data_IF_229081275335
#
_entry.id   IF_229081275335
#
_cell.length_a   1.000
_cell.length_b   1.000
_cell.length_c   1.000
_cell.angle_alpha   90.00
_cell.angle_beta   90.00
_cell.angle_gamma   90.00
#
_symmetry.space_group_name_H-M   'P 1'
#
loop_
_entity.id
_entity.type
_entity.pdbx_description
1 polymer ?
#
# COMPACT_ATOMS: atom_id res chain seq x y z
N UNK A 1 21.54 -22.86 0.25
CA UNK A 1 20.26 -22.48 -0.46
C UNK A 1 19.96 -20.70 0.41
N UNK A 2 20.31 -21.27 1.87
CA UNK A 2 20.00 -20.15 2.85
C UNK A 2 21.19 -19.58 2.96
N UNK A 3 22.56 -20.19 2.52
CA UNK A 3 23.90 -19.59 2.88
C UNK A 3 23.98 -18.57 1.52
N UNK A 4 23.17 -18.98 0.79
CA UNK A 4 23.71 -18.26 -0.74
C UNK A 4 22.19 -16.94 -0.37
N UNK A 5 21.45 -17.06 0.03
CA UNK A 5 20.45 -15.71 0.33
C UNK A 5 21.27 -14.72 0.77
N UNK A 6 21.97 -15.51 1.76
CA UNK A 6 22.72 -14.25 2.77
C UNK A 6 23.39 -13.68 2.49
N UNK A 7 24.48 -14.43 1.57
CA UNK A 7 25.43 -13.28 0.96
C UNK A 7 25.00 -12.68 -0.36
N UNK A 8 24.14 -12.87 -1.06
CA UNK A 8 22.88 -12.16 -1.82
C UNK A 8 22.79 -10.61 -1.44
N UNK A 9 22.24 -10.90 -0.15
CA UNK A 9 21.83 -9.81 0.85
C UNK A 9 23.12 -8.73 1.41
N UNK A 10 24.09 -9.43 1.38
CA UNK A 10 25.76 -8.96 2.26
C UNK A 10 26.46 -8.28 1.01
N UNK A 11 26.04 -8.44 -0.65
CA UNK A 11 26.63 -7.97 -1.44
C UNK A 11 25.72 -6.39 -2.32
N UNK A 12 24.58 -6.31 -1.99
CA UNK A 12 23.51 -5.65 -2.51
C UNK A 12 22.61 -5.07 -1.68
N UNK A 13 23.08 -3.91 -0.46
CA UNK A 13 22.24 -3.33 0.43
C UNK A 13 21.19 -2.89 -0.02
N UNK A 14 21.58 -2.22 -0.74
CA UNK A 14 20.65 -1.02 -1.40
C UNK A 14 19.00 -1.73 -2.24
N UNK A 15 19.83 -2.73 -3.05
CA UNK A 15 18.58 -3.02 -3.37
C UNK A 15 17.18 -4.16 -2.62
N UNK A 16 17.92 -4.54 -1.21
CA UNK A 16 16.92 -5.00 -0.20
C UNK A 16 16.66 -4.15 0.65
N UNK A 17 16.39 -2.51 0.77
CA UNK A 17 16.57 -1.54 1.41
C UNK A 17 14.84 -1.40 0.85
N UNK A 18 13.96 -1.02 -0.08
CA UNK A 18 12.44 -1.40 -0.38
C UNK A 18 11.98 -2.51 0.44
N UNK A 19 12.61 -3.76 0.20
CA UNK A 19 11.78 -4.37 0.92
C UNK A 19 11.67 -4.91 2.49
N UNK A 20 13.04 -4.18 3.26
CA UNK A 20 13.32 -4.26 4.77
C UNK A 20 12.32 -2.86 4.58
N UNK A 21 12.25 -1.93 3.84
CA UNK A 21 11.51 -0.84 4.49
C UNK A 21 9.62 -1.09 4.71
N UNK A 22 9.33 -1.81 3.38
CA UNK A 22 8.53 -2.49 3.15
C UNK A 22 7.70 -3.33 4.82
N UNK A 23 9.16 -3.91 5.01
CA UNK A 23 8.05 -5.14 6.23
C UNK A 23 8.42 -4.73 6.94
N UNK A 24 9.32 -3.42 7.47
CA UNK A 24 9.76 -3.04 8.58
C UNK A 24 8.48 -1.62 8.80
N UNK A 25 8.06 -0.73 8.37
CA UNK A 25 6.75 -0.07 8.53
C UNK A 25 5.69 -1.08 8.75
N UNK A 26 5.64 -2.37 8.11
CA UNK A 26 4.02 -2.79 8.41
C UNK A 26 4.39 -3.45 9.60
N UNK A 27 5.47 -4.53 10.07
CA UNK A 27 5.51 -4.75 11.50
C UNK A 27 5.20 -3.69 12.65
N UNK A 28 5.74 -2.55 12.16
CA UNK A 28 5.88 -1.30 12.87
C UNK A 28 4.27 -0.96 13.63
N UNK A 29 3.35 -0.89 12.40
CA UNK A 29 1.83 -0.12 12.17
C UNK A 29 0.79 -1.65 13.26
N UNK A 30 1.59 -2.70 12.63
CA UNK A 30 0.48 -4.19 13.00
C UNK A 30 0.91 -4.33 14.50
N UNK A 31 2.52 -4.27 14.99
CA UNK A 31 2.83 -4.06 15.96
C UNK A 31 2.11 -3.02 17.39
N UNK A 32 2.23 -2.13 17.05
CA UNK A 32 1.49 -0.11 17.89
C UNK A 32 0.32 -1.65 17.90
N UNK A 33 -0.25 -1.48 16.68
CA UNK A 33 -1.95 -1.65 16.86
C UNK A 33 -2.38 -2.79 17.75
N UNK A 34 -1.31 -3.94 17.60
CA UNK A 34 -1.61 -5.13 18.41
C UNK A 34 -1.34 -4.63 19.50
N UNK A 35 -0.69 -4.48 20.46
CA UNK A 35 -0.39 -3.83 21.35
C UNK A 35 -1.18 -3.09 22.59
N UNK A 36 -2.46 -2.91 21.76
CA UNK A 36 -3.49 -1.98 22.52
C UNK A 36 -4.28 -3.26 22.89
N UNK A 37 -4.53 -5.00 21.92
CA UNK A 37 -4.50 -6.25 22.40
C UNK A 37 -3.79 -6.76 23.98
N UNK A 38 -2.56 -6.60 24.13
CA UNK A 38 -1.86 -6.87 24.80
C UNK A 38 -1.78 -6.10 26.51
N UNK A 39 -2.27 -4.51 25.98
CA UNK A 39 -2.62 -3.74 26.92
C UNK A 39 -4.18 -4.21 27.66
N UNK A 40 -5.22 -4.29 26.71
CA UNK A 40 -6.62 -4.55 27.40
C UNK A 40 -6.30 -6.31 27.73
N UNK A 41 -5.27 -6.75 27.64
CA UNK A 41 -5.37 -8.38 28.50
C UNK A 41 -4.97 -7.67 29.97
N UNK A 42 -4.27 -7.10 30.42
CA UNK A 42 -3.81 -6.86 31.85
C UNK A 42 -5.08 -7.19 32.92
N UNK A 43 -4.55 -7.53 33.87
CA UNK A 43 -5.15 -7.29 34.65
C UNK A 43 -5.53 -5.83 35.46
N UNK A 44 -6.56 -5.60 35.97
CA UNK A 44 -7.04 -4.29 36.21
C UNK A 44 -7.66 -3.59 35.18
N UNK A 45 -7.49 -3.32 34.06
CA UNK A 45 -8.17 -2.54 33.38
C UNK A 45 -9.32 -3.13 33.41
N UNK A 46 -10.15 -1.78 32.91
CA UNK A 46 -12.01 -1.42 33.00
C UNK A 46 -12.44 -2.71 32.00
N UNK A 47 -13.85 -2.54 31.77
CA UNK A 47 -14.49 -2.88 30.95
C UNK A 47 -14.49 -2.32 29.37
N UNK A 48 -14.90 -1.23 29.84
CA UNK A 48 -14.62 0.00 28.41
C UNK A 48 -13.49 -0.12 28.37
N UNK A 49 -12.13 0.38 28.72
CA UNK A 49 -11.05 0.57 28.68
C UNK A 49 -10.72 -0.35 27.95
N UNK A 50 -11.14 -1.82 28.36
CA UNK A 50 -10.85 -2.80 27.07
C UNK A 50 -11.59 -2.92 26.28
N UNK A 51 -12.42 -2.54 25.79
CA UNK A 51 -13.29 -2.73 24.87
C UNK A 51 -13.07 -2.03 23.87
N UNK A 52 -12.60 -0.78 24.22
CA UNK A 52 -12.06 0.23 23.31
C UNK A 52 -10.72 0.04 23.16
N UNK A 53 -9.74 -0.66 23.84
CA UNK A 53 -8.46 -1.17 22.82
C UNK A 53 -8.70 -2.25 21.99
N UNK A 54 -9.61 -3.18 22.56
CA UNK A 54 -9.67 -4.23 21.51
C UNK A 54 -10.47 -4.28 20.12
N UNK A 55 -11.30 -3.11 20.15
CA UNK A 55 -11.78 -2.21 19.15
C UNK A 55 -10.98 -1.56 18.39
N UNK A 56 -10.31 -1.41 18.53
CA UNK A 56 -9.00 -0.23 18.10
C UNK A 56 -8.38 -1.21 17.39
N UNK A 57 -7.93 -2.04 18.22
CA UNK A 57 -6.19 -3.42 17.65
C UNK A 57 -7.26 -4.08 16.67
N UNK A 58 -7.98 -4.37 16.80
CA UNK A 58 -8.74 -5.79 15.76
C UNK A 58 -9.39 -4.89 14.45
N UNK A 59 -10.01 -3.56 14.34
CA UNK A 59 -9.97 -2.93 13.02
C UNK A 59 -8.76 -2.60 12.70
N UNK A 60 -8.20 -2.19 12.90
CA UNK A 60 -7.12 -1.67 12.29
C UNK A 60 -5.58 -2.45 12.25
N UNK A 61 -5.59 -3.44 12.64
CA UNK A 61 -5.07 -5.05 12.97
C UNK A 61 -5.55 -5.73 11.44
N UNK A 62 -6.76 -5.65 11.43
CA UNK A 62 -7.81 -6.53 10.34
C UNK A 62 -7.01 -6.05 8.54
N UNK A 63 -7.47 -4.83 8.51
CA UNK A 63 -7.02 -4.49 7.36
C UNK A 63 -5.51 -3.54 7.05
N UNK A 64 -4.79 -3.21 8.45
CA UNK A 64 -3.26 -2.81 8.53
C UNK A 64 -2.73 -4.44 7.68
N UNK A 65 -3.43 -5.45 8.32
CA UNK A 65 -2.45 -7.00 7.45
C UNK A 65 -2.69 -6.79 6.82
N UNK A 66 -3.77 -6.54 5.25
CA UNK A 66 -4.19 -6.58 4.14
C UNK A 66 -3.23 -5.33 3.33
N UNK A 67 -3.01 -4.58 3.92
CA UNK A 67 -2.58 -3.25 3.28
C UNK A 67 -0.74 -3.40 3.28
N UNK A 68 -0.38 -4.23 4.68
CA UNK A 68 1.16 -4.53 4.16
C UNK A 68 1.40 -5.94 3.71
N UNK A 69 0.03 -6.73 3.36
CA UNK A 69 0.67 -7.59 2.57
C UNK A 69 0.63 -7.30 0.89
N UNK A 70 -0.29 -6.79 1.07
CA UNK A 70 -0.33 -5.50 -0.87
C UNK A 70 1.49 -4.70 -0.76
N UNK A 71 1.36 -4.01 0.33
CA UNK A 71 2.74 -3.16 0.01
C UNK A 71 3.99 -3.98 0.01
N UNK A 72 3.75 -5.28 0.73
CA UNK A 72 5.42 -6.35 0.36
C UNK A 72 5.77 -7.14 -0.53
N UNK A 73 3.96 -6.78 -1.57
CA UNK A 73 4.15 -7.98 -2.30
C UNK A 73 4.16 -7.20 -3.59
N UNK A 74 3.78 -5.86 -3.57
CA UNK A 74 4.15 -4.99 -4.90
C UNK A 74 5.97 -5.00 -4.86
N UNK A 75 6.57 -4.46 -3.62
CA UNK A 75 7.62 -4.45 -3.38
C UNK A 75 8.26 -5.77 -4.06
N UNK A 76 7.59 -6.29 -3.79
CA UNK A 76 8.76 -7.88 -3.85
C UNK A 76 8.34 -8.26 -5.66
N UNK A 77 7.35 -8.04 -5.81
CA UNK A 77 7.27 -8.36 -7.22
C UNK A 77 8.23 -7.24 -8.04
N UNK A 78 8.35 -6.37 -7.79
CA UNK A 78 9.25 -5.60 -8.35
C UNK A 78 11.05 -6.16 -8.13
N UNK A 79 11.51 -6.31 -7.44
CA UNK A 79 12.85 -6.63 -6.45
C UNK A 79 13.06 -8.46 -7.19
N UNK A 80 12.13 -9.18 -7.57
CA UNK A 80 12.07 -10.22 -8.42
C UNK A 80 12.35 -10.36 -9.72
N UNK A 81 11.26 -9.30 -10.26
CA UNK A 81 11.52 -9.16 -11.75
C UNK A 81 12.96 -8.65 -12.12
N UNK A 82 13.58 -7.66 -11.01
CA UNK A 82 14.86 -7.33 -11.22
C UNK A 82 15.69 -8.18 -11.35
N UNK A 83 15.83 -9.15 -10.85
CA UNK A 83 16.62 -10.32 -10.81
C UNK A 83 16.33 -11.29 -11.65
N UNK A 84 15.38 -11.23 -12.70
CA UNK A 84 14.69 -12.24 -13.69
C UNK A 84 15.80 -12.73 -14.20
N UNK A 85 16.71 -12.02 -15.21
CA UNK A 85 18.32 -12.54 -15.84
C UNK A 85 19.16 -13.57 -14.79
N UNK A 86 19.40 -12.82 -13.73
CA UNK A 86 20.14 -13.41 -12.48
C UNK A 86 19.35 -14.57 -12.09
N UNK A 87 18.13 -14.69 -12.07
CA UNK A 87 17.31 -16.29 -11.95
C UNK A 87 17.41 -17.22 -13.20
N UNK A 88 17.29 -16.26 -14.51
CA UNK A 88 17.32 -17.29 -15.61
C UNK A 88 18.79 -17.88 -15.85
N UNK A 89 20.07 -17.14 -15.70
CA UNK A 89 21.47 -17.57 -15.68
C UNK A 89 21.54 -18.52 -14.24
N UNK A 90 20.87 -18.33 -13.40
CA UNK A 90 20.91 -19.52 -12.66
C UNK A 90 20.62 -21.17 -13.15
N UNK A 91 19.52 -20.77 -13.80
CA UNK A 91 18.31 -22.07 -14.18
C UNK A 91 19.06 -22.04 -15.66
N UNK A 92 19.94 -21.50 -16.35
CA UNK A 92 20.80 -22.08 -17.67
C UNK A 92 21.97 -22.86 -16.93
N UNK A 93 22.36 -22.80 -15.76
CA UNK A 93 23.47 -23.76 -14.73
C UNK A 93 22.98 -24.79 -14.60
N UNK A 94 21.74 -25.39 -14.56
CA UNK A 94 20.91 -26.21 -14.09
C UNK A 94 20.10 -25.83 -12.70
N UNK A 95 19.95 -25.05 -12.09
CA UNK A 95 19.22 -24.64 -10.75
C UNK A 95 17.56 -24.84 -11.13
N UNK A 96 16.77 -25.53 -10.31
CA UNK A 96 15.52 -26.15 -10.29
C UNK A 96 14.50 -25.10 -10.05
N UNK A 97 13.49 -24.83 -10.62
CA UNK A 97 12.65 -23.74 -9.95
C UNK A 97 12.39 -24.06 -8.76
N UNK A 98 12.10 -25.33 -8.04
CA UNK A 98 11.82 -25.36 -6.71
C UNK A 98 13.21 -24.96 -5.67
N UNK A 99 14.45 -24.79 -6.10
CA UNK A 99 15.71 -24.21 -5.74
C UNK A 99 15.61 -22.42 -5.60
N UNK A 100 14.95 -22.34 -7.02
CA UNK A 100 15.28 -20.53 -6.86
C UNK A 100 14.01 -20.27 -5.59
N UNK A 101 12.79 -21.18 -5.61
CA UNK A 101 11.68 -20.36 -4.83
C UNK A 101 12.29 -20.48 -3.49
N UNK A 102 13.17 -21.34 -3.37
CA UNK A 102 13.83 -21.63 -1.42
C UNK A 102 14.44 -20.60 -1.69
N UNK A 103 15.33 -20.48 -2.60
CA UNK A 103 16.62 -19.08 -2.39
C UNK A 103 16.01 -18.33 -1.90
N UNK A 104 15.08 -17.14 -3.08
CA UNK A 104 14.18 -15.89 -3.22
C UNK A 104 13.09 -15.87 -1.65
N UNK A 105 12.62 -16.87 -1.41
CA UNK A 105 11.57 -16.86 0.13
C UNK A 105 12.82 -16.69 0.92
N UNK A 106 13.36 -17.67 1.29
CA UNK A 106 14.54 -17.41 2.13
C UNK A 106 15.29 -16.24 2.48
N UNK A 107 15.85 -15.39 1.41
CA UNK A 107 15.95 -14.05 1.46
C UNK A 107 15.06 -12.69 1.70
N UNK A 108 13.77 -13.17 1.36
CA UNK A 108 12.43 -12.33 1.77
C UNK A 108 11.95 -12.25 3.37
N UNK A 109 12.17 -13.80 4.19
CA UNK A 109 12.27 -14.07 4.97
C UNK A 109 13.06 -13.18 6.02
N UNK A 110 14.51 -13.53 5.28
CA UNK A 110 15.45 -13.13 6.09
C UNK A 110 15.46 -11.30 6.19
N UNK A 111 15.21 -11.07 5.75
CA UNK A 111 14.91 -9.69 5.02
C UNK A 111 13.74 -8.82 6.15
N UNK A 112 12.70 -9.72 6.31
CA UNK A 112 11.62 -9.68 6.61
C UNK A 112 11.81 -9.30 8.39
N UNK A 113 12.73 -10.65 8.74
CA UNK A 113 12.97 -10.80 10.16
C UNK A 113 13.51 -9.84 10.49
N UNK A 114 14.91 -9.50 9.82
CA UNK A 114 15.56 -7.78 10.06
C UNK A 114 14.44 -6.72 10.06
N UNK A 115 13.79 -6.49 9.35
CA UNK A 115 12.48 -5.58 9.12
C UNK A 115 11.55 -5.52 10.79
N UNK A 116 11.22 -6.37 10.67
CA UNK A 116 10.08 -6.54 11.92
C UNK A 116 11.23 -6.90 13.37
N UNK A 117 12.53 -7.04 13.76
CA UNK A 117 13.14 -6.54 14.67
C UNK A 117 13.43 -5.27 14.65
N UNK A 118 13.93 -4.58 13.33
CA UNK A 118 14.05 -3.06 13.62
C UNK A 118 12.83 -2.55 14.48
N UNK A 119 11.60 -2.75 13.88
CA UNK A 119 10.03 -2.04 14.14
C UNK A 119 9.72 -2.65 15.53
N UNK A 120 10.07 -3.09 16.37
CA UNK A 120 10.11 -3.39 17.66
C UNK A 120 10.49 -2.11 18.91
N UNK A 121 11.14 -1.23 18.65
CA UNK A 121 11.54 -0.53 18.95
C UNK A 121 10.68 1.26 18.41
N UNK A 122 10.65 1.26 17.37
CA UNK A 122 9.36 2.04 16.90
C UNK A 122 7.87 1.84 17.37
N UNK A 123 7.43 -0.02 17.52
CA UNK A 123 6.07 -0.01 17.60
C UNK A 123 5.68 0.28 19.05
N UNK A 124 6.64 0.02 19.93
CA UNK A 124 6.77 0.16 21.34
C UNK A 124 6.66 1.93 21.54
N UNK A 125 7.15 2.38 20.74
CA UNK A 125 6.96 3.98 21.06
C UNK A 125 5.84 4.87 20.17
N UNK A 126 5.32 3.97 19.07
CA UNK A 126 3.88 4.24 18.57
C UNK A 126 2.48 3.61 19.65
N UNK A 127 3.35 2.22 20.18
CA UNK A 127 2.15 1.96 20.85
C UNK A 127 1.59 2.96 22.48
N UNK A 128 2.65 3.42 22.98
CA UNK A 128 2.70 4.07 23.81
C UNK A 128 2.22 5.39 23.83
N UNK A 129 2.31 6.16 22.64
CA UNK A 129 2.20 7.11 22.00
C UNK A 129 0.67 7.23 21.49
N UNK A 130 -0.11 5.81 21.15
CA UNK A 130 -1.40 5.98 20.73
C UNK A 130 -2.00 5.78 22.27
N UNK A 131 -1.62 4.76 23.46
CA UNK A 131 -2.27 4.90 24.57
C UNK A 131 -2.56 6.35 25.18
N UNK A 132 -1.64 7.38 25.16
CA UNK A 132 -1.83 8.24 25.14
C UNK A 132 -2.69 9.15 24.77
N UNK A 133 -2.88 8.89 23.73
CA UNK A 133 -3.81 9.52 23.13
C UNK A 133 -5.54 9.18 23.15
N UNK A 134 -5.30 7.63 23.48
CA UNK A 134 -6.49 7.12 24.24
C UNK A 134 -6.94 7.50 25.85
N UNK A 135 -5.95 7.87 26.29
CA UNK A 135 -6.18 8.44 27.65
C UNK A 135 -6.28 9.81 27.88
N UNK A 136 -5.36 10.80 27.04
CA UNK A 136 -6.15 12.16 26.62
C UNK A 136 -7.54 12.51 26.28
N UNK A 137 -7.34 11.47 25.53
CA UNK A 137 -9.26 11.52 25.20
C UNK A 137 -10.30 11.23 26.31
N UNK A 138 -9.71 10.74 27.32
CA UNK A 138 -10.46 9.41 28.14
C UNK A 138 -10.96 8.33 27.65
N UNK A 139 -11.16 7.56 26.73
CA UNK A 139 -11.33 6.77 26.31
C UNK A 139 -10.62 5.23 27.40
N UNK A 140 -9.59 5.85 27.88
CA UNK A 140 -8.86 4.80 28.89
C UNK A 140 -8.30 5.38 29.73
N UNK A 141 -8.47 4.86 31.13
CA UNK A 141 -8.52 5.00 32.18
C UNK A 141 -6.58 5.40 32.26
N UNK A 142 -6.05 6.67 32.83
CA UNK A 142 -4.75 7.03 33.31
C UNK A 142 -4.38 6.04 34.14
N UNK A 143 -4.74 4.92 34.62
CA UNK A 143 -4.49 4.58 35.35
C UNK A 143 -3.81 3.17 34.88
N UNK A 144 -3.93 2.48 33.42
CA UNK A 144 -3.68 2.10 32.29
C UNK A 144 -2.48 1.79 31.94
N UNK A 145 -1.27 1.04 32.51
CA UNK A 145 -0.17 1.59 32.00
C UNK A 145 0.25 0.52 30.24
N UNK A 146 1.07 1.18 29.86
CA UNK A 146 1.23 0.52 27.97
C UNK A 146 2.23 -0.73 28.43
N UNK A 147 1.42 -1.91 27.26
CA UNK A 147 2.33 -3.51 27.58
C UNK A 147 2.36 -3.66 27.05
N UNK A 148 3.56 -3.86 25.90
CA UNK A 148 3.98 -4.46 24.74
C UNK A 148 4.29 -5.95 25.24
N UNK A 149 3.28 -6.54 24.59
CA UNK A 149 3.09 -8.02 25.13
C UNK A 149 3.60 -9.20 24.00
N UNK A 150 3.22 -10.43 24.04
CA UNK A 150 3.17 -11.38 22.82
C UNK A 150 2.60 -11.65 21.91
N UNK A 151 1.62 -10.79 22.30
CA UNK A 151 0.46 -10.57 20.97
C UNK A 151 0.96 -9.71 19.80
N UNK A 152 1.52 -8.37 20.35
CA UNK A 152 2.16 -7.73 19.13
C UNK A 152 3.32 -8.15 18.71
N UNK A 153 4.32 -8.95 19.13
CA UNK A 153 5.30 -9.11 19.03
C UNK A 153 4.51 -10.31 17.63
N UNK A 154 4.38 -11.05 18.51
CA UNK A 154 3.71 -12.33 17.26
C UNK A 154 3.03 -12.34 16.35
N UNK A 155 2.27 -10.98 16.35
CA UNK A 155 1.27 -10.94 15.15
C UNK A 155 2.45 -9.95 14.27
N UNK A 156 3.06 -9.19 14.72
CA UNK A 156 3.99 -7.99 13.42
C UNK A 156 5.41 -9.11 13.03
N UNK A 157 5.73 -9.98 13.93
CA UNK A 157 6.37 -11.01 13.49
C UNK A 157 5.90 -11.94 12.35
N UNK A 158 4.23 -12.65 12.70
CA UNK A 158 4.02 -13.68 11.82
C UNK A 158 3.10 -12.92 10.41
N UNK A 159 2.64 -11.92 11.09
CA UNK A 159 1.86 -11.55 9.68
C UNK A 159 2.96 -11.27 8.43
N UNK A 160 4.09 -10.60 8.99
CA UNK A 160 4.98 -10.11 8.27
C UNK A 160 5.99 -10.88 7.47
N UNK A 161 6.04 -12.19 8.54
CA UNK A 161 7.12 -13.22 7.50
C UNK A 161 5.91 -14.13 6.55
N UNK A 162 4.57 -14.08 6.64
CA UNK A 162 3.65 -14.60 5.98
C UNK A 162 3.50 -13.54 4.84
N UNK A 163 3.33 -12.65 4.81
CA UNK A 163 3.04 -11.49 4.03
C UNK A 163 4.79 -11.83 2.77
N UNK A 164 5.58 -11.62 3.33
CA UNK A 164 7.40 -11.65 2.68
C UNK A 164 7.17 -13.25 1.81
N UNK A 165 7.34 -13.97 2.50
CA UNK A 165 7.11 -15.21 1.87
C UNK A 165 6.26 -15.88 1.35
N UNK A 166 4.88 -15.68 1.65
CA UNK A 166 3.42 -15.48 0.43
C UNK A 166 4.01 -14.71 -0.72
N UNK A 167 4.02 -13.56 -0.40
CA UNK A 167 4.75 -12.13 -1.55
C UNK A 167 5.66 -12.85 -2.51
N UNK A 168 6.67 -13.68 -2.22
CA UNK A 168 8.24 -14.08 -2.45
C UNK A 168 7.63 -14.85 -3.43
N UNK A 169 7.06 -16.31 -2.65
CA UNK A 169 6.42 -16.98 -3.35
C UNK A 169 5.80 -16.62 -4.58
N UNK A 170 4.76 -15.79 -4.76
CA UNK A 170 4.02 -15.63 -5.69
C UNK A 170 5.18 -14.70 -6.97
N UNK A 171 5.65 -14.40 -6.38
CA UNK A 171 6.77 -13.26 -7.28
C UNK A 171 8.05 -14.45 -8.30
N UNK A 172 7.95 -15.45 -7.67
CA UNK A 172 8.81 -16.65 -7.84
C UNK A 172 8.44 -17.08 -9.09
N UNK A 173 7.25 -17.99 -8.77
CA UNK A 173 6.38 -18.78 -9.29
C UNK A 173 5.85 -17.83 -10.79
N UNK A 174 5.78 -16.84 -10.66
CA UNK A 174 5.26 -15.63 -11.75
C UNK A 174 6.54 -15.69 -12.78
N UNK A 175 8.48 -15.66 -12.20
CA UNK A 175 8.71 -15.46 -12.94
C UNK A 175 9.13 -16.72 -13.38
N UNK A 176 9.29 -17.83 -13.01
CA UNK A 176 9.67 -19.08 -13.83
C UNK A 176 8.85 -19.63 -13.97
N UNK A 177 7.21 -20.02 -14.35
CA UNK A 177 6.56 -20.37 -15.00
C UNK A 177 6.40 -19.67 -16.35
N UNK A 178 7.68 -20.11 -17.35
CA UNK A 178 6.54 -19.18 -18.31
C UNK A 178 5.80 -19.99 -19.27
N UNK A 179 4.10 -19.34 -18.87
CA UNK A 179 3.61 -19.79 -19.88
C UNK A 179 2.39 -18.95 -19.37
N UNK A 180 2.58 -17.52 -20.38
CA UNK A 180 2.05 -16.30 -20.94
C UNK A 180 0.44 -16.47 -21.07
N UNK A 181 -0.13 -17.78 -21.01
CA UNK A 181 -1.89 -17.63 -21.04
C UNK A 181 -2.79 -18.05 -19.50
N UNK A 182 -2.19 -19.00 -18.73
CA UNK A 182 -3.16 -19.22 -17.01
C UNK A 182 -2.58 -18.38 -16.29
N UNK A 183 -1.26 -17.58 -16.40
CA UNK A 183 -1.11 -17.20 -14.96
C UNK A 183 -1.90 -15.60 -14.89
N UNK A 184 -2.28 -15.13 -16.62
CA UNK A 184 -3.52 -14.40 -16.46
C UNK A 184 -4.57 -14.54 -16.27
N UNK A 185 -5.31 -15.81 -16.35
CA UNK A 185 -6.72 -15.66 -16.01
C UNK A 185 -6.94 -16.31 -14.11
N UNK A 186 -5.51 -16.26 -13.91
CA UNK A 186 -6.13 -16.59 -12.14
C UNK A 186 -5.49 -15.39 -11.27
N UNK A 187 -4.89 -14.23 -11.61
CA UNK A 187 -4.73 -13.21 -11.56
C UNK A 187 -6.55 -12.35 -12.14
N UNK A 188 -6.95 -12.55 -12.78
CA UNK A 188 -8.33 -11.66 -13.50
C UNK A 188 -8.97 -12.65 -12.24
N UNK A 189 -8.92 -14.01 -12.06
CA UNK A 189 -10.26 -14.97 -11.14
C UNK A 189 -10.15 -14.00 -9.84
N UNK A 190 -8.95 -13.87 -9.34
CA UNK A 190 -8.37 -13.27 -7.94
C UNK A 190 -8.92 -11.82 -8.00
N UNK A 191 -8.66 -10.73 -9.18
CA UNK A 191 -9.28 -9.92 -8.83
C UNK A 191 -10.61 -9.22 -9.24
N UNK A 192 -11.39 -10.51 -9.96
CA UNK A 192 -12.57 -10.90 -9.67
C UNK A 192 -13.29 -11.05 -8.56
N UNK A 193 -12.28 -11.92 -7.92
CA UNK A 193 -12.88 -12.61 -6.23
C UNK A 193 -13.02 -11.41 -5.51
N UNK A 194 -11.68 -10.47 -5.32
CA UNK A 194 -11.47 -9.55 -4.74
C UNK A 194 -12.54 -8.21 -4.70
N UNK A 195 -13.46 -8.30 -6.26
CA UNK A 195 -14.01 -7.19 -7.04
C UNK A 195 -15.57 -8.00 -6.27
N UNK A 196 -15.87 -9.12 -6.05
CA UNK A 196 -16.94 -9.52 -5.79
C UNK A 196 -17.11 -9.37 -3.79
N UNK A 197 -16.13 -9.79 -3.35
CA UNK A 197 -16.34 -9.76 -1.71
C UNK A 197 -16.16 -8.32 -1.35
N UNK A 198 -15.60 -7.66 -2.04
CA UNK A 198 -15.99 -6.01 -2.03
C UNK A 198 -17.10 -5.74 -2.02
N UNK A 199 -17.43 -5.62 -3.48
CA UNK A 199 -18.97 -5.06 -3.85
C UNK A 199 -20.34 -6.44 -2.95
N UNK A 200 -20.06 -7.31 -2.39
CA UNK A 200 -21.10 -8.17 -1.15
C UNK A 200 -20.38 -7.01 0.41
N UNK A 201 -19.13 -7.00 0.71
CA UNK A 201 -18.89 -5.89 1.81
C UNK A 201 -19.44 -4.69 2.06
N UNK A 202 -19.52 -4.23 0.78
CA UNK A 202 -20.19 -2.69 0.62
C UNK A 202 -21.77 -2.75 0.72
N UNK A 203 -22.16 -4.09 0.12
CA UNK A 203 -23.50 -4.32 -0.31
C UNK A 203 -24.32 -4.64 1.62
N UNK A 204 -23.48 -5.17 2.24
CA UNK A 204 -23.32 -6.30 3.50
C UNK A 204 -24.06 -4.02 4.35
N UNK A 205 -23.34 -3.28 3.91
CA UNK A 205 -23.86 -1.97 4.55
C UNK A 205 -24.88 -1.81 5.02
N UNK A 206 -25.63 -2.08 4.02
CA UNK A 206 -27.29 -2.15 4.50
C UNK A 206 -28.08 -3.04 4.90
N UNK A 207 -27.44 -3.87 5.42
CA UNK A 207 -27.89 -4.76 6.76
C UNK A 207 -27.98 -4.77 8.16
N UNK A 208 -26.96 -3.10 8.23
CA UNK A 208 -26.86 -2.43 9.99
C UNK A 208 -28.04 -1.24 9.50
N UNK A 209 -27.94 -1.33 10.85
CA UNK A 209 -28.54 0.10 11.02
C UNK A 209 -27.85 1.35 11.50
N UNK A 210 -28.18 2.63 11.51
CA UNK A 210 -27.53 3.85 11.41
C UNK A 210 -26.98 4.18 12.80
N UNK A 211 -27.44 3.67 13.66
CA UNK A 211 -26.58 3.41 15.16
C UNK A 211 -25.47 2.39 15.35
N UNK A 212 -25.87 1.15 14.65
CA UNK A 212 -24.85 0.48 14.86
C UNK A 212 -23.24 0.91 14.70
N UNK A 213 -22.53 0.77 16.07
CA UNK A 213 -20.90 0.75 15.66
C UNK A 213 -20.35 -0.34 14.83
N UNK A 214 -20.95 -1.49 14.22
CA UNK A 214 -20.07 -1.71 13.59
C UNK A 214 -20.47 -1.48 11.67
N UNK A 215 -21.64 -0.11 11.37
CA UNK A 215 -21.01 0.17 10.41
C UNK A 215 -20.43 0.87 9.49
N UNK A 216 -19.49 1.36 10.49
CA UNK A 216 -18.48 1.51 9.58
C UNK A 216 -17.03 0.46 9.24
N UNK A 217 -17.01 -0.40 9.47
CA UNK A 217 -16.11 -1.45 9.19
C UNK A 217 -16.19 -2.45 7.81
N UNK A 218 -17.68 -2.23 7.84
CA UNK A 218 -18.40 -2.95 6.21
C UNK A 218 -17.86 -2.28 5.18
N UNK A 219 -18.40 -0.99 5.14
CA UNK A 219 -17.81 -0.12 3.77
C UNK A 219 -16.41 0.03 4.00
N UNK A 220 -15.23 0.00 5.06
CA UNK A 220 -14.05 -0.08 4.51
C UNK A 220 -13.48 -0.50 4.05
N UNK A 221 -13.82 -1.71 4.47
CA UNK A 221 -13.12 -3.43 3.90
C UNK A 221 -13.52 -3.40 2.75
N UNK A 222 -15.16 -3.24 2.47
CA UNK A 222 -15.30 -3.10 0.82
C UNK A 222 -14.44 -2.41 -0.03
N UNK A 223 -14.48 -1.29 0.39
CA UNK A 223 -13.73 -0.16 -0.15
C UNK A 223 -12.33 -0.70 -0.73
N UNK A 224 -11.61 -1.23 0.44
CA UNK A 224 -10.16 -2.02 0.47
C UNK A 224 -10.16 -2.99 -0.65
N UNK A 225 -11.07 -4.03 -0.36
CA UNK A 225 -11.09 -5.50 -1.34
C UNK A 225 -11.42 -4.71 -3.02
N UNK A 226 -12.36 -3.79 -3.06
CA UNK A 226 -12.66 -3.25 -4.05
C UNK A 226 -11.51 -2.48 -5.30
N UNK A 227 -10.51 -1.35 -4.03
CA UNK A 227 -9.67 -1.10 -4.51
C UNK A 227 -8.27 -2.22 -5.05
N UNK A 228 -8.13 -2.89 -4.05
CA UNK A 228 -7.92 -4.83 -4.69
C UNK A 228 -7.65 -5.09 -5.42
N UNK A 229 -8.98 -4.93 -6.14
CA UNK A 229 -9.37 -5.46 -7.60
C UNK A 229 -9.08 -5.14 -8.83
N UNK A 230 -9.44 -3.53 -8.16
CA UNK A 230 -8.97 -2.40 -9.26
C UNK A 230 -7.57 -2.65 -9.45
N UNK A 231 -6.65 -2.53 -8.50
CA UNK A 231 -5.32 -3.14 -8.67
C UNK A 231 -4.73 -4.05 -9.23
N UNK A 232 -5.23 -5.09 -9.28
CA UNK A 232 -4.88 -6.15 -9.96
C UNK A 232 -5.36 -6.20 -11.04
N UNK A 233 -6.27 -5.41 -11.55
CA UNK A 233 -7.07 -5.36 -12.81
C UNK A 233 -5.86 -3.90 -13.60
N UNK A 234 -5.17 -3.37 -12.96
CA UNK A 234 -4.67 -2.42 -13.42
C UNK A 234 -3.53 -1.80 -14.52
N UNK A 235 -3.26 -3.31 -15.03
CA UNK A 235 -2.37 -3.49 -16.65
C UNK A 235 -3.89 -3.58 -17.46
N UNK A 236 -4.68 -4.03 -17.20
CA UNK A 236 -5.81 -3.88 -18.47
C UNK A 236 -6.49 -2.36 -18.20
N UNK A 237 -6.87 -2.29 -17.24
CA UNK A 237 -7.70 -0.61 -16.71
C UNK A 237 -6.40 0.40 -17.66
N UNK A 238 -4.90 0.77 -17.19
CA UNK A 238 -4.27 1.40 -17.83
C UNK A 238 -3.89 1.36 -19.47
N UNK A 239 -4.10 -0.11 -20.08
CA UNK A 239 -4.19 -0.19 -21.42
C UNK A 239 -5.29 0.35 -21.98
N UNK A 240 -6.65 -0.12 -21.31
CA UNK A 240 -8.10 0.24 -22.13
C UNK A 240 -7.96 1.56 -22.46
N UNK A 241 -7.29 2.94 -20.97
CA UNK A 241 -7.43 4.52 -20.61
C UNK A 241 -6.00 4.68 -21.94
N UNK A 242 -5.08 3.93 -22.30
CA UNK A 242 -4.43 4.37 -23.16
C UNK A 242 -4.71 3.94 -24.99
N UNK A 243 -5.80 3.40 -24.81
CA UNK A 243 -6.40 3.01 -25.75
C UNK A 243 -7.56 4.27 -26.37
N UNK A 244 -7.68 4.80 -25.38
CA UNK A 244 -8.56 6.19 -25.68
C UNK A 244 -8.00 7.03 -25.48
N UNK A 245 -6.85 7.44 -25.75
CA UNK A 245 -5.95 8.85 -25.10
C UNK A 245 -5.56 9.18 -26.21
N UNK A 246 -6.00 9.50 -27.37
CA UNK A 246 -5.20 10.80 -27.93
C UNK A 246 -4.13 12.00 -27.59
N UNK A 247 -3.43 11.11 -27.45
CA UNK A 247 -1.89 12.69 -26.92
C UNK A 247 -1.36 13.15 -28.00
N UNK A 248 -1.27 14.24 -28.03
CA UNK A 248 -0.55 14.98 -29.12
C UNK A 248 0.55 15.35 -28.52
N UNK A 249 2.12 15.75 -29.07
CA UNK A 249 3.62 15.99 -28.82
C UNK A 249 3.94 14.71 -28.73
N UNK A 250 5.39 15.12 -29.23
CA UNK A 250 6.51 14.02 -29.18
C UNK A 250 6.80 13.87 -27.91
N UNK A 251 7.04 14.08 -26.62
CA UNK A 251 6.77 13.23 -25.45
C UNK A 251 5.77 12.84 -24.89
N UNK A 252 4.34 13.17 -25.23
CA UNK A 252 3.48 12.65 -25.12
C UNK A 252 2.77 11.32 -25.66
N UNK A 253 3.28 11.53 -27.04
CA UNK A 253 3.67 10.06 -27.98
C UNK A 253 3.98 8.97 -27.15
N UNK A 254 5.90 9.45 -27.15
CA UNK A 254 6.54 8.43 -26.26
C UNK A 254 6.31 7.70 -24.67
N UNK A 255 5.64 8.68 -24.53
CA UNK A 255 5.06 8.67 -22.97
C UNK A 255 3.93 7.67 -23.21
N UNK A 256 2.91 7.19 -23.97
CA UNK A 256 1.67 6.64 -24.22
C UNK A 256 2.70 5.08 -24.32
N UNK A 257 3.45 5.16 -25.53
CA UNK A 257 4.01 4.15 -26.62
C UNK A 257 4.93 3.45 -25.40
N UNK A 258 5.51 4.24 -24.67
CA UNK A 258 6.35 3.72 -22.87
C UNK A 258 5.55 2.87 -22.44
N UNK A 259 4.11 3.45 -21.61
CA UNK A 259 3.39 3.16 -21.19
C UNK A 259 2.84 1.83 -21.34
N UNK A 260 2.02 1.72 -22.38
CA UNK A 260 1.64 0.32 -23.63
C UNK A 260 2.41 -0.62 -23.31
N UNK A 261 3.62 -0.59 -24.11
CA UNK A 261 4.92 -1.77 -23.76
C UNK A 261 5.26 -1.82 -22.47
N UNK A 262 5.05 -1.32 -21.43
CA UNK A 262 5.41 -1.22 -19.72
C UNK A 262 4.35 -1.29 -18.85
N UNK A 263 2.93 -1.51 -19.25
CA UNK A 263 2.02 -1.44 -18.34
C UNK A 263 1.94 -2.89 -17.20
N UNK A 264 2.76 -4.16 -17.75
CA UNK A 264 2.53 -4.85 -16.96
C UNK A 264 3.62 -4.69 -15.81
N UNK A 265 4.86 -3.67 -16.22
CA UNK A 265 5.52 -3.09 -15.53
C UNK A 265 5.01 -2.23 -14.74
N UNK A 266 4.55 -1.41 -14.61
CA UNK A 266 4.11 -0.20 -14.07
C UNK A 266 2.52 -0.26 -13.05
N UNK A 267 1.98 -1.69 -12.97
CA UNK A 267 1.32 -2.44 -12.50
C UNK A 267 1.34 -2.39 -10.94
N UNK A 268 2.37 -2.27 -10.33
CA UNK A 268 2.82 -2.32 -9.11
C UNK A 268 2.72 -0.57 -8.32
N UNK A 269 3.21 0.07 -9.28
CA UNK A 269 2.89 1.68 -8.98
C UNK A 269 1.70 2.19 -9.00
N UNK A 270 1.07 1.73 -10.09
CA UNK A 270 -0.45 2.04 -10.33
C UNK A 270 -1.52 1.08 -8.79
N UNK A 271 -1.34 0.21 -8.95
CA UNK A 271 -1.53 -0.34 -7.45
C UNK A 271 -1.48 0.31 -6.10
N UNK A 272 -0.59 0.54 -6.06
CA UNK A 272 -0.09 1.43 -5.05
C UNK A 272 -1.08 3.10 -4.52
N UNK A 273 -0.73 3.20 -6.15
CA UNK A 273 -1.41 4.74 -6.20
C UNK A 273 -3.24 4.59 -6.17
N UNK A 274 -3.84 3.31 -6.43
CA UNK A 274 -5.25 3.12 -6.36
C UNK A 274 -5.52 2.93 -4.96
N UNK A 275 -4.60 2.15 -3.99
CA UNK A 275 -4.94 2.08 -2.67
C UNK A 275 -4.68 3.32 -1.99
N UNK A 276 -3.80 4.06 -2.09
CA UNK A 276 -3.43 5.10 -1.74
C UNK A 276 -4.71 6.12 -1.77
N UNK A 277 -5.29 6.42 -2.86
CA UNK A 277 -5.77 7.24 -3.23
C UNK A 277 -7.25 6.84 -2.82
N UNK A 278 -8.09 5.42 -2.96
CA UNK A 278 -9.15 5.24 -2.67
C UNK A 278 -8.63 4.57 -1.14
N UNK A 279 -8.09 3.72 -0.03
CA UNK A 279 -8.33 3.89 1.08
C UNK A 279 -8.17 5.30 1.82
N UNK A 280 -7.20 6.44 1.54
CA UNK A 280 -7.28 7.94 1.85
C UNK A 280 -8.74 8.44 1.93
N UNK A 281 -9.30 8.18 0.83
CA UNK A 281 -10.43 9.34 0.51
C UNK A 281 -11.57 8.46 0.88
N UNK A 282 -11.25 7.10 1.04
CA UNK A 282 -12.78 6.53 1.84
C UNK A 282 -12.59 6.29 3.28
N UNK A 283 -11.65 6.52 3.78
CA UNK A 283 -11.43 6.48 4.91
C UNK A 283 -11.90 7.62 5.91
N UNK A 284 -10.72 8.80 5.31
CA UNK A 284 -11.05 10.39 5.59
C UNK A 284 -12.34 10.83 5.53
N UNK A 285 -13.28 10.28 4.01
CA UNK A 285 -14.77 10.74 3.82
C UNK A 285 -15.76 10.06 4.94
N UNK A 286 -15.86 8.79 5.01
CA UNK A 286 -16.49 8.44 5.79
C UNK A 286 -16.61 8.79 7.39
N UNK A 287 -14.74 9.45 8.24
CA UNK A 287 -14.78 9.68 9.22
C UNK A 287 -15.84 11.32 9.38
N UNK A 288 -14.94 12.17 7.95
CA UNK A 288 -16.01 13.51 8.37
C UNK A 288 -17.34 13.34 8.35
N UNK A 289 -18.49 12.31 7.56
CA UNK A 289 -19.50 11.82 7.64
C UNK A 289 -19.69 11.73 9.01
N UNK A 290 -19.12 10.57 9.94
CA UNK A 290 -19.76 10.48 11.14
C UNK A 290 -19.38 11.86 12.12
N UNK A 291 -18.16 11.91 11.76
CA UNK A 291 -18.16 13.53 12.78
C UNK A 291 -19.71 14.00 12.52
N UNK A 292 -19.66 15.16 11.53
CA UNK A 292 -21.04 15.59 11.44
C UNK A 292 -22.35 15.06 11.55
N UNK A 293 -22.45 13.65 11.15
CA UNK A 293 -23.48 13.04 12.04
C UNK A 293 -23.90 13.02 13.49
N UNK A 294 -22.63 12.51 13.81
CA UNK A 294 -22.63 12.67 15.81
C UNK A 294 -22.67 14.28 15.72
N UNK A 295 -22.50 15.19 15.69
CA UNK A 295 -22.89 16.64 15.34
C UNK A 295 -23.95 17.11 15.46
N UNK A 296 -24.70 16.69 14.13
CA UNK A 296 -26.03 17.23 13.93
C UNK A 296 -27.40 16.54 14.69
N UNK A 297 -26.86 15.02 15.29
CA UNK A 297 -28.04 14.12 16.35
C UNK A 297 -27.99 15.07 17.55
N UNK A 298 -27.94 16.23 17.86
CA UNK A 298 -27.88 17.26 19.27
C UNK A 298 -27.72 16.61 20.12
N UNK A 299 -27.21 15.46 20.74
CA UNK A 299 -26.87 15.06 21.91
C UNK A 299 -25.54 15.95 22.10
N UNK A 300 -25.29 16.03 23.53
CA UNK A 300 -24.01 16.84 23.57
C UNK A 300 -22.83 15.55 23.81
N UNK A 301 -22.33 15.91 22.63
CA UNK A 301 -21.27 14.72 22.19
C UNK A 301 -20.75 14.19 23.62
N UNK A 302 -20.79 12.98 23.82
CA UNK A 302 -20.14 12.07 25.26
C UNK A 302 -19.06 12.36 25.11
N UNK A 303 -18.44 12.62 26.16
CA UNK A 303 -17.08 12.62 26.15
C UNK A 303 -16.42 11.31 25.30
N UNK A 304 -17.12 9.98 25.54
CA UNK A 304 -16.61 8.97 24.80
C UNK A 304 -16.78 9.04 23.23
N UNK A 305 -17.28 9.47 22.50
CA UNK A 305 -17.72 10.31 21.09
C UNK A 305 -17.15 10.94 20.59
N UNK A 306 -16.21 12.38 20.93
CA UNK A 306 -15.42 12.78 20.74
C UNK A 306 -14.19 12.24 20.79
N UNK A 307 -14.03 11.14 21.62
CA UNK A 307 -12.57 10.44 21.46
C UNK A 307 -12.48 9.86 20.45
N UNK A 308 -13.82 8.68 20.18
CA UNK A 308 -13.87 7.80 18.97
C UNK A 308 -13.38 8.18 18.03
N UNK A 309 -13.73 9.38 17.44
CA UNK A 309 -13.55 10.03 16.52
C UNK A 309 -12.25 10.64 16.22
N UNK A 310 -10.93 10.93 17.30
CA UNK A 310 -9.69 11.62 17.22
C UNK A 310 -9.12 10.19 16.98
N UNK A 311 -9.07 9.06 17.59
CA UNK A 311 -9.06 7.76 17.49
C UNK A 311 -9.08 7.39 16.39
N UNK A 312 -10.07 7.18 15.64
CA UNK A 312 -10.40 7.20 14.40
C UNK A 312 -9.25 7.72 12.91
N UNK A 313 -9.20 9.21 13.47
CA UNK A 313 -8.68 10.10 12.75
C UNK A 313 -7.08 9.85 12.73
N UNK A 314 -6.72 9.49 14.23
CA UNK A 314 -5.25 8.97 14.40
C UNK A 314 -5.08 7.65 13.49
N UNK A 315 -5.07 6.75 13.43
CA UNK A 315 -5.22 5.25 12.78
C UNK A 315 -5.46 5.56 11.43
N UNK A 316 -6.22 6.65 10.68
CA UNK A 316 -6.64 6.78 9.62
C UNK A 316 -5.09 7.91 8.92
N UNK A 317 -4.70 8.50 9.78
CA UNK A 317 -3.32 9.19 9.68
C UNK A 317 -1.86 8.07 9.20
N UNK A 318 -2.12 7.38 10.05
CA UNK A 318 -0.80 6.60 10.28
C UNK A 318 -0.64 5.50 8.98
N UNK A 319 -2.24 5.05 8.61
CA UNK A 319 -2.28 4.29 7.20
C UNK A 319 -2.06 5.27 6.07
N UNK A 320 -2.58 6.07 5.94
CA UNK A 320 -2.21 7.35 4.63
C UNK A 320 -0.94 7.07 4.59
N UNK A 321 -0.26 7.93 5.74
CA UNK A 321 1.56 7.85 5.90
C UNK A 321 2.02 6.35 5.28
N UNK A 322 1.65 5.38 5.72
CA UNK A 322 2.11 3.99 5.80
C UNK A 322 1.97 3.69 4.22
N UNK A 323 0.56 3.84 3.63
CA UNK A 323 0.44 3.95 1.86
C UNK A 323 1.13 4.95 0.88
N UNK A 324 1.44 5.95 1.46
CA UNK A 324 2.07 7.04 1.02
C UNK A 324 3.38 6.70 0.67
N UNK A 325 4.16 6.33 1.53
CA UNK A 325 5.67 5.70 2.06
C UNK A 325 5.68 4.45 0.88
N UNK A 326 4.52 3.84 0.75
CA UNK A 326 4.84 2.46 0.03
C UNK A 326 4.89 3.29 -1.84
N UNK A 327 4.20 3.87 -1.66
CA UNK A 327 4.35 4.80 -2.97
C UNK A 327 5.48 5.62 -3.24
N UNK A 328 5.95 5.84 -2.75
CA UNK A 328 7.35 6.91 -2.74
C UNK A 328 8.25 5.41 -2.97
N UNK A 329 8.40 4.58 -2.73
CA UNK A 329 9.35 3.67 -2.41
C UNK A 329 9.26 2.74 -4.00
N UNK A 330 7.85 2.40 -4.38
CA UNK A 330 7.47 1.72 -5.78
C UNK A 330 7.79 2.88 -6.98
N UNK A 331 7.83 3.96 -6.74
CA UNK A 331 7.94 4.80 -7.73
C UNK A 331 9.84 5.39 -7.56
N UNK A 332 10.24 5.14 -6.49
CA UNK A 332 11.90 5.50 -6.65
C UNK A 332 12.56 4.46 -7.10
N UNK A 333 12.01 2.89 -6.70
CA UNK A 333 12.36 1.64 -7.59
C UNK A 333 11.99 1.96 -9.25
N UNK A 334 10.72 2.15 -9.62
CA UNK A 334 10.60 1.98 -11.11
C UNK A 334 10.91 3.13 -11.86
N UNK A 335 11.74 3.99 -10.93
CA UNK A 335 12.64 5.53 -12.03
C UNK A 335 13.82 4.94 -11.81
N UNK A 336 14.68 4.44 -10.87
CA UNK A 336 15.88 4.52 -10.21
C UNK A 336 16.77 3.40 -11.47
N UNK A 337 15.63 2.19 -11.69
CA UNK A 337 16.47 1.24 -12.40
C UNK A 337 16.17 1.32 -13.97
N UNK A 338 15.59 2.43 -14.41
CA UNK A 338 15.65 2.69 -15.58
C UNK A 338 16.80 3.88 -16.54
N UNK A 339 17.89 3.87 -15.66
CA UNK A 339 19.18 4.68 -15.85
C UNK A 339 19.66 4.09 -17.11
N UNK A 340 19.53 3.15 -17.62
CA UNK A 340 20.52 2.14 -18.82
C UNK A 340 19.33 2.63 -19.98
N UNK A 341 18.34 2.70 -19.62
CA UNK A 341 16.77 3.13 -20.76
C UNK A 341 17.02 4.93 -21.04
N UNK A 342 17.38 5.34 -20.15
CA UNK A 342 18.07 6.75 -19.91
C UNK A 342 19.55 6.95 -20.55
N UNK A 343 19.87 6.45 -20.55
CA UNK A 343 21.35 6.48 -21.05
C UNK A 343 21.66 6.16 -22.83
N UNK A 344 20.22 5.38 -22.60
CA UNK A 344 20.47 4.93 -24.28
C UNK A 344 19.31 5.68 -25.00
N UNK A 345 18.30 6.62 -24.79
CA UNK A 345 17.58 7.95 -25.53
C UNK A 345 18.66 8.79 -25.87
N UNK A 346 19.72 9.14 -24.57
CA UNK A 346 20.54 10.46 -24.78
C UNK A 346 21.30 9.97 -25.75
N UNK A 347 21.99 8.88 -25.38
CA UNK A 347 23.18 8.33 -26.59
C UNK A 347 22.27 8.24 -27.96
N UNK A 348 21.17 8.34 -28.43
CA UNK A 348 20.46 8.42 -29.63
C UNK A 348 20.28 9.65 -29.68
N UNK A 349 20.65 10.64 -29.11
CA UNK A 349 20.31 12.24 -29.66
C UNK A 349 19.02 13.22 -28.28
N UNK A 350 18.54 12.58 -27.44
CA UNK A 350 17.67 12.95 -26.63
C UNK A 350 18.36 13.83 -25.39
N UNK A 351 17.59 15.06 -25.20
CA UNK A 351 17.99 15.81 -24.42
C UNK A 351 17.88 15.52 -23.17
N UNK A 352 18.72 16.09 -21.59
CA UNK A 352 17.80 15.51 -20.38
C UNK A 352 16.37 16.08 -20.00
N UNK A 353 16.11 17.30 -20.53
CA UNK A 353 14.37 18.17 -20.94
C UNK A 353 14.15 17.15 -20.94
N UNK A 354 14.06 16.42 -22.33
CA UNK A 354 13.02 15.42 -23.38
C UNK A 354 12.67 14.56 -22.18
N UNK A 355 14.12 13.63 -21.66
CA UNK A 355 13.66 12.76 -20.80
C UNK A 355 12.31 13.21 -20.06
N UNK A 356 12.95 14.08 -19.22
CA UNK A 356 12.42 14.91 -17.64
C UNK A 356 10.86 14.93 -18.31
N UNK A 357 10.27 15.75 -19.52
CA UNK A 357 9.15 15.21 -20.27
C UNK A 357 8.88 14.11 -20.26
N UNK A 358 9.16 13.41 -20.76
CA UNK A 358 8.40 11.63 -21.02
C UNK A 358 8.00 11.60 -19.45
N UNK A 359 9.50 11.16 -18.21
CA UNK A 359 8.81 10.81 -17.30
C UNK A 359 8.00 11.70 -16.41
N UNK A 360 7.81 12.79 -16.73
CA UNK A 360 6.36 13.90 -16.65
C UNK A 360 5.49 13.42 -17.01
N UNK A 361 5.26 13.21 -18.04
CA UNK A 361 4.02 12.90 -18.47
C UNK A 361 3.51 11.42 -18.51
N UNK A 362 4.53 10.18 -17.69
CA UNK A 362 4.19 8.90 -17.77
C UNK A 362 4.08 9.16 -16.48
N UNK A 363 4.41 9.63 -15.31
CA UNK A 363 3.91 10.18 -13.84
C UNK A 363 2.37 10.73 -14.03
N UNK A 364 2.19 12.01 -14.47
CA UNK A 364 0.87 12.25 -14.80
C UNK A 364 -0.32 11.52 -15.11
N UNK A 365 0.00 10.32 -16.44
CA UNK A 365 -1.15 9.38 -16.60
C UNK A 365 -1.26 8.19 -15.66
N UNK A 366 0.05 8.36 -14.71
CA UNK A 366 -0.40 7.14 -13.81
C UNK A 366 -1.56 7.75 -12.81
N UNK A 367 -0.69 9.16 -12.28
CA UNK A 367 -1.59 9.87 -11.04
C UNK A 367 -3.21 10.02 -12.00
N UNK A 368 -3.18 10.25 -13.24
CA UNK A 368 -4.69 10.26 -13.53
C UNK A 368 -5.68 9.12 -13.08
N UNK A 369 -5.00 8.06 -13.96
CA UNK A 369 -5.70 6.51 -13.72
C UNK A 369 -5.85 6.23 -12.40
N UNK A 370 -4.80 6.14 -11.38
CA UNK A 370 -4.78 5.79 -10.60
C UNK A 370 -5.73 6.54 -9.23
N UNK A 371 -6.06 7.90 -9.69
CA UNK A 371 -6.73 8.76 -8.75
C UNK A 371 -8.09 8.43 -9.14
N UNK A 372 -8.37 8.12 -10.48
CA UNK A 372 -9.24 7.75 -11.02
C UNK A 372 -10.07 6.38 -10.07
N UNK A 373 -8.95 5.24 -10.56
CA UNK A 373 -9.57 4.16 -10.12
C UNK A 373 -10.00 4.03 -8.89
N UNK A 374 -8.94 5.03 -7.98
CA UNK A 374 -8.88 4.87 -6.56
C UNK A 374 -10.09 5.50 -6.03
N UNK A 375 -10.39 6.55 -6.49
CA UNK A 375 -12.02 7.10 -6.34
C UNK A 375 -13.00 6.62 -6.78
N UNK A 376 -13.31 6.08 -7.78
CA UNK A 376 -14.07 5.04 -7.68
C UNK A 376 -14.33 4.01 -6.97
N UNK A 377 -13.24 2.96 -6.30
CA UNK A 377 -13.52 2.40 -4.99
C UNK A 377 -13.69 3.18 -3.77
N UNK A 378 -12.99 4.19 -3.82
CA UNK A 378 -13.61 5.14 -2.66
C UNK A 378 -14.99 5.07 -2.30
N UNK A 379 -15.69 6.05 -3.62
CA UNK A 379 -17.02 6.11 -3.79
C UNK A 379 -18.21 4.92 -3.40
N UNK A 380 -17.16 3.58 -4.04
CA UNK A 380 -18.41 2.43 -3.65
C UNK A 380 -18.24 2.11 -2.13
N UNK A 381 -17.56 2.53 -1.22
CA UNK A 381 -18.00 2.70 0.20
C UNK A 381 -18.21 3.40 0.72
N UNK A 382 -18.05 4.85 0.41
CA UNK A 382 -18.32 6.18 0.77
C UNK A 382 -19.66 6.06 0.88
N UNK A 383 -20.41 5.70 -0.34
CA UNK A 383 -22.13 5.81 -1.03
C UNK A 383 -22.79 5.31 0.11
N UNK A 384 -22.83 4.12 0.32
CA UNK A 384 -23.46 2.65 1.23
C UNK A 384 -23.53 3.40 2.56
N UNK A 385 -22.23 4.12 2.82
CA UNK A 385 -21.91 4.51 4.36
C UNK A 385 -22.67 5.80 4.55
N UNK A 386 -22.86 6.73 3.44
CA UNK A 386 -23.02 7.91 3.39
C UNK A 386 -25.09 7.68 3.74
N UNK A 387 -25.45 6.57 2.58
CA UNK A 387 -27.00 6.63 2.84
C UNK A 387 -27.33 6.43 3.62
N UNK A 388 -26.58 4.93 4.67
CA UNK A 388 -27.27 4.47 5.66
C UNK A 388 -27.12 5.08 7.39
N UNK A 389 -26.14 6.04 6.76
CA UNK A 389 -25.92 7.01 8.13
C UNK A 389 -26.07 8.23 8.04
N UNK A 390 -26.39 9.03 7.08
CA UNK A 390 -27.42 10.39 6.86
C UNK A 390 -28.36 10.78 6.07
N UNK A 391 -29.02 9.46 5.60
CA UNK A 391 -29.97 9.31 4.76
C UNK A 391 -29.42 10.33 3.14
N UNK A 392 -28.25 10.54 2.88
CA UNK A 392 -27.64 11.10 1.60
C UNK A 392 -27.05 10.22 0.95
N UNK A 393 -27.00 10.51 -0.43
CA UNK A 393 -25.91 10.05 -1.69
C UNK A 393 -24.59 10.38 -1.81
N UNK A 394 -24.58 11.79 -1.43
CA UNK A 394 -23.27 12.57 -1.46
C UNK A 394 -22.77 12.93 -0.18
N UNK A 395 -21.57 13.07 0.31
CA UNK A 395 -21.48 13.56 1.83
C UNK A 395 -21.33 15.39 1.62
N UNK A 396 -21.51 16.09 2.81
CA UNK A 396 -21.96 17.27 2.54
C UNK A 396 -20.61 18.01 3.11
N UNK A 397 -19.64 17.25 3.06
CA UNK A 397 -18.11 17.30 3.34
C UNK A 397 -17.25 18.40 2.17
N UNK A 398 -17.97 18.38 0.97
CA UNK A 398 -17.38 19.13 -0.17
C UNK A 398 -16.50 17.95 -0.86
N UNK A 399 -15.33 18.70 -1.93
CA UNK A 399 -14.56 18.41 -2.34
C UNK A 399 -13.33 17.91 -1.53
N UNK A 400 -12.83 18.70 -0.60
CA UNK A 400 -11.69 19.56 0.00
C UNK A 400 -11.15 18.41 0.38
N UNK A 401 -11.48 17.25 0.91
CA UNK A 401 -10.59 16.30 1.66
C UNK A 401 -10.35 15.56 -0.09
N UNK A 402 -10.93 15.71 -0.87
CA UNK A 402 -11.12 14.73 -2.12
C UNK A 402 -9.35 15.04 -2.89
N UNK A 403 -9.56 16.89 -3.10
CA UNK A 403 -8.38 17.31 -3.51
C UNK A 403 -7.44 17.20 -2.67
N UNK A 404 -7.25 17.29 -1.16
CA UNK A 404 -6.00 17.24 -0.15
C UNK A 404 -5.37 15.95 -0.92
N UNK A 405 -5.99 14.70 -0.85
CA UNK A 405 -5.89 13.52 -1.45
C UNK A 405 -4.94 13.37 -2.27
N UNK A 406 -5.73 13.78 -3.67
CA UNK A 406 -5.69 14.19 -5.18
C UNK A 406 -3.76 14.71 -5.05
N UNK A 407 -3.79 15.88 -4.22
CA UNK A 407 -2.61 17.29 -4.43
C UNK A 407 -1.60 15.96 -3.87
N UNK A 408 -2.08 15.07 -2.83
CA UNK A 408 -0.38 14.27 -2.03
C UNK A 408 -0.29 13.45 -3.34
N UNK A 409 -1.24 12.74 -3.47
CA UNK A 409 -0.84 11.83 -4.39
C UNK A 409 -0.01 12.46 -5.65
N UNK A 410 -0.70 13.25 -6.32
CA UNK A 410 0.41 13.73 -7.67
C UNK A 410 1.58 14.60 -7.37
N UNK A 411 2.12 15.55 -6.23
CA UNK A 411 2.84 15.99 -6.14
C UNK A 411 3.41 14.89 -5.76
N UNK A 412 3.25 13.60 -4.72
CA UNK A 412 4.39 12.41 -4.31
C UNK A 412 4.45 11.84 -5.70
N UNK A 413 3.55 11.91 -6.66
CA UNK A 413 3.99 10.93 -7.63
C UNK A 413 4.82 11.56 -8.83
N UNK A 414 4.87 13.05 -8.97
CA UNK A 414 5.37 13.41 -10.00
C UNK A 414 6.56 14.16 -9.39
N UNK A 415 6.72 14.53 -7.76
CA UNK A 415 7.79 14.88 -7.30
C UNK A 415 8.53 13.68 -7.10
N UNK A 416 8.51 12.31 -6.15
CA UNK A 416 9.61 11.31 -6.33
C UNK A 416 9.89 11.12 -7.96
N UNK A 417 8.82 11.01 -8.96
CA UNK A 417 9.03 10.48 -9.88
C UNK A 417 10.13 11.19 -10.70
N UNK A 418 9.81 12.56 -10.54
CA UNK A 418 11.04 13.84 -11.56
C UNK A 418 12.18 13.91 -10.65
N UNK A 419 12.37 14.08 -9.60
CA UNK A 419 13.15 14.16 -8.87
C UNK A 419 14.32 12.80 -8.54
N UNK A 420 13.83 11.79 -8.49
CA UNK A 420 14.85 10.62 -9.05
C UNK A 420 15.07 10.58 -10.66
N UNK A 421 14.71 11.11 -11.44
CA UNK A 421 15.06 10.74 -13.10
C UNK A 421 16.24 12.17 -12.85
N UNK A 422 15.83 13.05 -12.25
CA UNK A 422 16.88 13.86 -12.34
C UNK A 422 18.24 13.94 -11.48
N UNK A 423 18.56 12.82 -10.42
CA UNK A 423 19.16 12.41 -10.21
C UNK A 423 19.89 11.33 -10.72
N UNK A 424 19.16 10.28 -11.52
CA UNK A 424 19.47 9.39 -12.44
C UNK A 424 20.48 10.17 -13.96
N UNK A 425 19.33 11.37 -14.25
CA UNK A 425 20.33 11.90 -15.73
C UNK A 425 21.82 12.39 -15.43
N UNK A 426 22.17 12.91 -13.92
CA UNK A 426 23.40 12.96 -13.37
C UNK A 426 24.84 12.29 -13.84
N UNK A 427 24.17 11.00 -13.77
CA UNK A 427 24.99 10.22 -14.54
C UNK A 427 25.56 10.55 -16.08
N UNK A 428 27.22 10.62 -16.74
CA UNK A 428 26.81 10.02 -18.36
C UNK A 428 26.35 9.14 -18.75
N UNK A 429 26.02 9.64 -19.39
CA UNK A 429 25.16 8.17 -20.52
C UNK A 429 25.69 7.33 -21.10
N UNK A 430 27.40 7.55 -21.47
CA UNK A 430 27.94 6.38 -21.45
C UNK A 430 28.21 5.42 -20.23
N UNK A 431 28.26 5.97 -19.16
CA UNK A 431 28.61 4.93 -18.14
C UNK A 431 27.16 4.02 -17.78
N UNK A 432 26.15 5.17 -17.49
CA UNK A 432 24.57 4.53 -17.24
C UNK A 432 24.30 2.95 -18.49
N UNK A 433 24.75 3.35 -19.46
CA UNK A 433 25.20 1.89 -20.40
C UNK A 433 26.19 1.12 -20.04
N UNK A 434 27.10 1.48 -20.06
CA UNK A 434 28.43 0.68 -19.39
C UNK A 434 28.27 -0.11 -18.55
N UNK A 435 27.51 0.64 -17.34
CA UNK A 435 28.00 -0.39 -15.97
C UNK A 435 26.48 -1.52 -15.94
N UNK A 436 26.50 -2.25 -16.73
CA UNK A 436 25.59 -3.45 -17.19
C UNK A 436 26.34 -4.64 -17.72
N UNK A 437 27.62 -4.52 -18.38
CA UNK A 437 28.27 -5.07 -19.03
C UNK A 437 29.01 -6.04 -17.98
#
# INVERSE_FOLDING_TARGET
>A
MFLLAMRSIRQRPGRFLATLLSAFLGAAIIMTFNSMHDTAAQSGVDAVSKETLTTAASVVGGYGTLLVFFAVASTLTVTVRQRAAELELLRCSGATPGQLKRMVVGEAVAVALVGAVLAIGPAMLGGQALLEVFQDSGQVARSVDHSFGPIALMSGVDITLLAAAGAAFLAVRRATRGRRQQAGKARTYLAYAALGLGAVAVTSTFAFSATDEALMATPAYGAILLSVGCALLAPRLLKGVLDALPLSGASGWLAVRNLRRRADHLAGILMSLILFTAVSTATLYMQAVESDAVAASGLVKSVDAKNLETLNHTVVGIIVVFVCVMLVNSLYAATTYRSREFGQQRLAGATPRQVLGTVGAEGLILTVVGVFFGTVAALAGIVPFTMVRTDSVLPDQGLGIWLAVVSVAAATTLGTSLATARRVLRTPATEAVGLAA
#
